data_IF_447447568467
#
_entry.id   IF_447447568467
#
_cell.length_a   1.000
_cell.length_b   1.000
_cell.length_c   1.000
_cell.angle_alpha   90.00
_cell.angle_beta   90.00
_cell.angle_gamma   90.00
#
_symmetry.space_group_name_H-M   'P 1'
#
loop_
_entity.id
_entity.type
_entity.pdbx_description
1 polymer ?
#
# COMPACT_ATOMS: atom_id res chain seq x y z
N UNK A 1 11.09 10.79 8.96
CA UNK A 1 9.80 10.27 8.99
C UNK A 1 9.41 9.09 7.97
N UNK A 2 9.02 8.59 7.83
CA UNK A 2 8.91 7.15 7.08
C UNK A 2 7.24 7.33 6.83
N UNK A 3 6.84 8.29 7.37
CA UNK A 3 5.34 9.00 6.56
C UNK A 3 5.69 10.07 5.66
N UNK A 4 6.96 10.67 5.05
CA UNK A 4 6.95 10.58 3.69
C UNK A 4 7.28 10.24 2.73
N UNK A 5 7.83 8.61 2.94
CA UNK A 5 7.32 7.87 1.73
C UNK A 5 5.97 7.46 1.45
N UNK A 6 6.03 7.09 -0.19
CA UNK A 6 4.48 6.42 -0.48
C UNK A 6 3.99 5.46 0.47
N UNK A 7 5.05 4.36 0.94
CA UNK A 7 4.25 2.87 1.28
C UNK A 7 3.95 3.59 3.10
N UNK A 8 4.42 4.67 3.49
CA UNK A 8 4.20 4.97 4.84
C UNK A 8 2.97 5.97 4.74
N UNK A 9 2.63 7.00 3.98
CA UNK A 9 1.69 7.27 3.46
C UNK A 9 0.65 6.60 3.18
N UNK A 10 0.79 5.60 2.83
CA UNK A 10 -0.32 4.61 1.90
C UNK A 10 -1.00 3.72 3.06
N UNK A 11 -0.04 3.13 3.95
CA UNK A 11 -0.26 2.78 4.94
C UNK A 11 -1.25 3.37 6.19
N UNK A 12 -0.25 4.51 6.37
CA UNK A 12 -1.54 5.35 7.51
C UNK A 12 -2.76 5.71 7.00
N UNK A 13 -3.16 5.95 5.80
CA UNK A 13 -4.66 6.22 5.18
C UNK A 13 -5.67 4.94 5.30
N UNK A 14 -4.64 3.76 5.56
CA UNK A 14 -5.45 2.58 4.99
C UNK A 14 -5.24 2.34 6.81
N UNK A 15 -5.06 3.03 7.65
CA UNK A 15 -5.00 2.73 9.12
C UNK A 15 -4.30 1.28 9.68
N UNK A 16 -3.02 1.11 9.09
CA UNK A 16 -2.88 -0.08 9.13
C UNK A 16 -0.69 0.04 9.30
N UNK A 17 -0.10 -0.53 9.56
CA UNK A 17 0.94 -0.98 10.12
C UNK A 17 1.36 -0.04 11.65
N UNK A 18 3.01 0.31 11.82
CA UNK A 18 3.14 1.36 12.70
C UNK A 18 4.34 2.37 12.03
N UNK A 19 3.92 3.50 11.84
CA UNK A 19 4.91 4.47 11.39
C UNK A 19 6.30 4.32 12.56
N UNK A 20 7.59 4.44 11.72
CA UNK A 20 8.27 5.30 12.62
C UNK A 20 8.59 6.78 12.13
N UNK A 21 9.11 7.38 13.19
CA UNK A 21 9.51 9.12 13.02
C UNK A 21 10.73 8.89 12.14
N UNK A 22 11.87 7.75 12.72
CA UNK A 22 12.88 7.66 12.15
C UNK A 22 13.65 6.44 12.21
N UNK A 23 14.05 5.65 11.06
CA UNK A 23 14.47 4.06 11.26
C UNK A 23 15.71 3.88 12.02
N UNK A 24 15.30 3.97 13.45
CA UNK A 24 16.79 3.75 14.29
C UNK A 24 16.29 3.00 15.48
N UNK A 25 17.43 2.20 16.06
CA UNK A 25 17.07 0.96 17.27
C UNK A 25 16.08 1.48 17.76
N UNK A 26 16.18 3.07 18.64
CA UNK A 26 15.29 3.57 19.54
C UNK A 26 14.12 4.02 19.27
N UNK A 27 13.82 3.88 17.72
CA UNK A 27 12.59 4.13 17.23
C UNK A 27 11.84 3.14 17.58
N UNK A 28 12.49 1.86 16.82
CA UNK A 28 12.25 0.35 16.51
C UNK A 28 11.46 0.01 18.12
N UNK A 29 12.41 0.39 19.49
CA UNK A 29 12.25 -0.20 20.47
C UNK A 29 10.94 0.71 21.12
N UNK A 30 10.98 2.39 20.94
CA UNK A 30 9.81 3.19 21.27
C UNK A 30 8.44 2.30 20.77
N UNK A 31 8.58 2.09 19.51
CA UNK A 31 7.45 1.81 18.65
C UNK A 31 6.85 0.41 19.44
N UNK A 32 7.52 -0.55 19.55
CA UNK A 32 7.80 -2.14 19.74
C UNK A 32 8.06 -2.52 20.60
N UNK A 33 9.32 -2.09 21.56
CA UNK A 33 9.46 -2.69 22.90
C UNK A 33 8.48 -2.77 23.69
N UNK A 34 7.13 -1.79 24.15
CA UNK A 34 6.53 -2.12 24.90
C UNK A 34 5.17 -2.80 24.47
N UNK A 35 5.41 -3.65 23.61
CA UNK A 35 3.74 -3.80 22.38
C UNK A 35 3.38 -5.06 23.50
N UNK A 36 2.41 -4.48 24.01
CA UNK A 36 1.22 -5.68 24.78
C UNK A 36 0.48 -6.53 23.88
N UNK A 37 0.36 -7.75 23.96
CA UNK A 37 -0.83 -8.83 23.11
C UNK A 37 -1.57 -8.02 22.52
N UNK A 38 -2.73 -6.71 23.70
CA UNK A 38 -3.95 -6.52 23.35
C UNK A 38 -3.93 -5.64 21.73
N UNK A 39 -2.17 -4.94 22.14
CA UNK A 39 -2.18 -4.04 21.03
C UNK A 39 -1.67 -4.27 19.64
N UNK A 40 -0.45 -6.02 20.04
CA UNK A 40 -0.29 -6.93 18.60
C UNK A 40 -1.66 -6.90 18.21
N UNK A 41 -2.98 -7.49 19.00
CA UNK A 41 -3.60 -7.86 18.57
C UNK A 41 -4.85 -7.10 18.09
N UNK A 42 -4.97 -5.69 17.75
CA UNK A 42 -5.38 -4.57 17.43
C UNK A 42 -5.01 -4.42 15.77
N UNK A 43 -3.23 -4.35 16.12
CA UNK A 43 -2.90 -4.09 14.92
C UNK A 43 -2.89 -4.92 13.72
N UNK A 44 -2.72 -6.28 14.16
CA UNK A 44 -3.10 -7.51 13.40
C UNK A 44 -4.64 -7.22 12.76
N UNK A 45 -5.77 -7.10 13.30
CA UNK A 45 -7.13 -6.93 13.24
C UNK A 45 -7.09 -6.05 12.00
N UNK A 46 -6.75 -4.95 12.11
CA UNK A 46 -6.86 -3.91 11.15
C UNK A 46 -6.12 -4.47 9.46
N UNK A 47 -5.04 -4.98 9.76
CA UNK A 47 -4.71 -5.58 8.78
C UNK A 47 -5.16 -6.62 8.00
N UNK A 48 -6.15 -8.13 8.96
CA UNK A 48 -7.23 -8.66 8.27
C UNK A 48 -8.32 -8.25 7.82
N UNK A 49 -9.09 -7.32 8.37
CA UNK A 49 -9.84 -6.37 7.91
C UNK A 49 -9.68 -5.75 6.28
N UNK A 50 -8.43 -5.42 5.87
CA UNK A 50 -7.88 -5.20 4.41
C UNK A 50 -8.49 -6.50 3.84
N UNK A 51 -8.87 -6.06 2.68
CA UNK A 51 -9.46 -6.97 1.42
C UNK A 51 -8.13 -7.52 1.00
N UNK A 52 -7.69 -8.79 1.11
CA UNK A 52 -6.71 -9.24 0.76
C UNK A 52 -6.16 -9.64 -0.55
N UNK A 53 -7.60 -9.17 -1.63
CA UNK A 53 -6.96 -8.46 -2.82
C UNK A 53 -6.48 -7.36 -3.13
N UNK A 54 -5.87 -6.55 -1.73
CA UNK A 54 -5.36 -5.34 -1.78
C UNK A 54 -3.66 -5.93 -1.73
N UNK A 55 -3.49 -7.21 -1.69
CA UNK A 55 -2.00 -7.92 -1.65
C UNK A 55 -1.38 -8.79 -2.61
N UNK A 56 -2.78 -9.27 -2.41
CA UNK A 56 -2.25 -10.71 -3.45
C UNK A 56 -3.32 -10.35 -5.29
N UNK A 57 -1.69 -10.66 -6.31
CA UNK A 57 -2.49 -10.42 -7.35
C UNK A 57 -2.63 -12.28 -7.74
N UNK A 58 -3.72 -12.40 -8.81
CA UNK A 58 -3.44 -13.73 -9.35
C UNK A 58 -3.35 -13.63 -11.06
N UNK A 59 -3.41 -15.42 -11.52
CA UNK A 59 -3.26 -14.79 -13.10
C UNK A 59 -4.34 -13.82 -13.62
N UNK A 60 -5.59 -13.68 -13.39
CA UNK A 60 -7.07 -13.24 -13.80
C UNK A 60 -5.97 -11.85 -13.60
N UNK A 61 -5.95 -11.13 -12.58
CA UNK A 61 -5.44 -9.70 -12.53
C UNK A 61 -4.65 -9.10 -13.56
N UNK A 62 -3.32 -10.29 -13.97
CA UNK A 62 -2.69 -9.66 -14.70
C UNK A 62 -3.48 -10.04 -16.27
N UNK A 63 -4.26 -10.52 -16.66
CA UNK A 63 -5.01 -10.87 -18.01
C UNK A 63 -5.83 -9.69 -18.26
N UNK A 64 -6.69 -9.31 -16.85
CA UNK A 64 -7.34 -7.88 -16.91
C UNK A 64 -6.68 -6.85 -16.98
N UNK A 65 -5.23 -6.73 -16.58
CA UNK A 65 -3.82 -5.08 -16.96
C UNK A 65 -3.53 -5.47 -18.36
N UNK A 66 -3.41 -6.62 -18.77
CA UNK A 66 -3.32 -6.79 -20.13
C UNK A 66 -4.14 -6.64 -21.52
N UNK A 67 -5.60 -6.61 -20.85
CA UNK A 67 -6.34 -5.97 -21.33
C UNK A 67 -6.33 -4.47 -21.41
N UNK A 68 -6.55 -4.23 -20.32
CA UNK A 68 -6.78 -2.90 -20.44
C UNK A 68 -5.22 -1.84 -20.88
N UNK A 69 -4.43 -2.26 -21.12
CA UNK A 69 -2.88 -1.78 -21.37
C UNK A 69 -3.36 -2.15 -23.56
N UNK A 70 -3.97 -3.18 -23.75
CA UNK A 70 -4.86 -3.43 -25.21
C UNK A 70 -5.46 -2.66 -25.41
N UNK A 71 -6.59 -1.88 -25.17
CA UNK A 71 -7.39 -1.10 -25.00
C UNK A 71 -6.80 0.01 -25.16
N UNK A 72 -5.62 0.63 -24.16
CA UNK A 72 -5.33 1.72 -24.48
C UNK A 72 -4.13 1.89 -25.52
N UNK A 73 -3.40 1.12 -26.56
CA UNK A 73 -2.42 1.39 -27.25
C UNK A 73 -3.77 1.42 -28.50
N UNK A 74 -4.65 0.36 -28.48
CA UNK A 74 -5.70 0.85 -29.97
C UNK A 74 -6.51 2.38 -29.96
N UNK A 75 -6.25 2.68 -28.98
CA UNK A 75 -6.48 4.20 -29.15
C UNK A 75 -6.09 5.15 -29.77
N UNK A 76 -6.36 5.87 -30.97
CA UNK A 76 -5.43 6.60 -31.89
C UNK A 76 -4.97 7.95 -30.67
N UNK A 77 -3.56 8.40 -30.64
CA UNK A 77 -3.15 9.22 -30.18
C UNK A 77 -3.85 10.99 -30.18
N UNK A 78 -4.94 11.32 -29.41
CA UNK A 78 -4.92 12.44 -29.09
C UNK A 78 -4.63 13.60 -29.29
N UNK A 79 -3.17 13.49 -28.72
CA UNK A 79 -2.21 14.47 -29.17
C UNK A 79 -1.90 14.98 -30.50
N UNK A 80 -2.88 15.08 -31.65
CA UNK A 80 -2.51 15.73 -32.54
C UNK A 80 -3.81 16.50 -33.34
N UNK A 81 -4.04 17.50 -32.22
CA UNK A 81 -4.74 18.29 -32.87
C UNK A 81 -4.51 20.11 -32.03
N UNK A 82 -3.94 20.14 -32.20
CA UNK A 82 -3.12 21.79 -32.00
C UNK A 82 -2.08 22.20 -32.58
N UNK A 83 -2.21 22.44 -34.06
CA UNK A 83 -1.38 23.33 -34.81
C UNK A 83 -2.15 24.64 -35.47
#
# INVERSE_FOLDING_TARGET
>A
SMGHTETGRFLNQQDIGVLLSEATPEGLETALGRMEQERFGKLKTRVLARNPRTWSYDRSDCAAFVEKLRGLAAMPPTFAAAA
#
